data_IF_748533860108
#
_entry.id   IF_748533860108
#
_cell.length_a   1.000
_cell.length_b   1.000
_cell.length_c   1.000
_cell.angle_alpha   90.00
_cell.angle_beta   90.00
_cell.angle_gamma   90.00
#
_symmetry.space_group_name_H-M   'P 1'
#
loop_
_entity.id
_entity.type
_entity.pdbx_description
1 polymer ?
#
# COMPACT_ATOMS: atom_id res chain seq x y z
N UNK A 1 -13.63 50.02 2.99
CA UNK A 1 -13.05 48.75 3.09
C UNK A 1 -11.58 48.48 2.11
N UNK A 2 -10.50 48.41 2.49
CA UNK A 2 -9.13 47.78 1.60
C UNK A 2 -9.80 46.63 0.92
N UNK A 3 -9.59 46.53 -0.43
CA UNK A 3 -9.66 44.90 -1.17
C UNK A 3 -8.72 44.13 -0.62
N UNK A 4 -9.61 43.01 -0.45
CA UNK A 4 -8.69 41.53 0.21
C UNK A 4 -7.45 41.57 -1.10
N UNK A 5 -5.98 41.08 -0.84
CA UNK A 5 -5.15 40.60 -1.96
C UNK A 5 -5.17 39.14 -1.47
N UNK A 6 -5.51 38.33 -2.89
CA UNK A 6 -4.69 37.13 -2.98
C UNK A 6 -3.45 36.35 -2.57
N UNK A 7 -3.29 35.19 -2.30
CA UNK A 7 -2.24 34.76 -1.97
C UNK A 7 -1.32 34.79 -2.97
N UNK A 8 0.04 35.28 -3.05
CA UNK A 8 1.31 35.59 -4.02
C UNK A 8 1.53 34.16 -4.71
N UNK A 9 1.19 32.74 -4.33
CA UNK A 9 1.84 31.52 -4.52
C UNK A 9 0.56 30.96 -4.78
N UNK A 10 -0.26 30.93 -6.32
CA UNK A 10 -1.28 30.28 -6.41
C UNK A 10 -0.75 28.32 -6.80
N UNK A 11 0.05 28.30 -7.38
CA UNK A 11 0.49 27.00 -7.77
C UNK A 11 1.09 26.60 -6.61
N UNK A 12 0.90 27.03 -5.18
CA UNK A 12 1.49 26.10 -4.40
C UNK A 12 0.63 25.70 -3.02
N UNK A 13 0.65 24.28 -3.10
CA UNK A 13 -0.39 23.57 -2.70
C UNK A 13 -0.11 22.99 -0.97
N UNK A 14 -0.24 23.01 -0.12
CA UNK A 14 -0.59 22.02 1.19
C UNK A 14 -1.55 21.33 1.63
N UNK A 15 -0.97 20.34 2.06
CA UNK A 15 -1.98 19.13 2.73
C UNK A 15 -1.56 18.49 3.21
N UNK A 16 -2.41 18.35 4.66
CA UNK A 16 -2.42 17.58 6.09
C UNK A 16 -3.53 17.01 5.89
N UNK A 17 -2.62 15.50 6.90
CA UNK A 17 -3.77 14.34 7.36
C UNK A 17 -3.39 13.78 8.63
N UNK A 18 -4.43 13.42 9.01
CA UNK A 18 -4.03 11.87 10.15
C UNK A 18 -4.64 11.44 9.99
N UNK A 19 -4.17 10.08 10.42
CA UNK A 19 -4.71 8.44 10.31
C UNK A 19 -4.44 8.00 11.56
N UNK A 20 -5.74 7.58 12.81
CA UNK A 20 -5.66 6.35 13.41
C UNK A 20 -4.91 5.33 13.48
N UNK A 21 -3.69 4.72 13.66
CA UNK A 21 -3.74 3.37 13.80
C UNK A 21 -4.19 2.20 13.98
N UNK A 22 -5.36 2.42 15.59
CA UNK A 22 -6.46 1.29 15.47
C UNK A 22 -7.18 1.12 14.61
N UNK A 23 -8.00 2.71 13.77
CA UNK A 23 -8.86 2.52 12.21
C UNK A 23 -8.21 1.52 11.41
N UNK A 24 -6.78 2.09 10.81
CA UNK A 24 -6.05 0.60 10.30
C UNK A 24 -6.15 -0.65 10.72
N UNK A 25 -5.47 -0.82 11.66
CA UNK A 25 -5.83 -2.12 12.89
C UNK A 25 -6.93 -3.10 12.79
N UNK A 26 -7.99 -2.68 12.37
CA UNK A 26 -9.27 -2.29 12.51
C UNK A 26 -9.84 -3.33 11.15
N UNK A 27 -9.60 -2.03 9.95
CA UNK A 27 -10.06 -2.42 9.21
C UNK A 27 -9.30 -3.74 8.71
N UNK A 28 -7.77 -4.29 8.79
CA UNK A 28 -6.91 -5.38 8.11
C UNK A 28 -7.36 -6.64 9.29
N UNK A 29 -7.94 -6.33 10.63
CA UNK A 29 -8.09 -7.61 11.65
C UNK A 29 -9.64 -7.81 11.33
N UNK A 30 -10.43 -6.89 10.77
CA UNK A 30 -12.09 -6.71 11.40
C UNK A 30 -12.77 -8.25 10.48
N UNK A 31 -13.32 -8.94 11.71
CA UNK A 31 -13.84 -10.32 11.50
C UNK A 31 -15.12 -9.99 10.39
N UNK A 32 -15.34 -10.17 9.42
CA UNK A 32 -16.81 -9.78 9.11
C UNK A 32 -17.68 -10.66 9.42
N UNK A 33 -18.34 -10.33 10.20
CA UNK A 33 -19.63 -11.37 10.42
C UNK A 33 -20.02 -12.44 9.54
N UNK A 34 -19.70 -13.40 9.77
CA UNK A 34 -20.85 -14.99 8.73
C UNK A 34 -22.27 -14.42 8.78
N UNK A 35 -22.75 -13.74 8.00
CA UNK A 35 -24.37 -13.39 7.40
C UNK A 35 -24.54 -14.35 7.06
N UNK A 36 -24.59 -15.63 8.03
CA UNK A 36 -25.42 -17.00 7.65
C UNK A 36 -26.84 -16.37 7.50
N UNK A 37 -26.98 -15.79 5.92
CA UNK A 37 -27.95 -16.12 5.66
C UNK A 37 -28.22 -17.39 4.60
N UNK A 38 -29.18 -18.17 5.06
CA UNK A 38 -29.53 -19.43 4.16
C UNK A 38 -30.36 -19.17 3.24
N UNK A 39 -29.93 -18.61 1.66
CA UNK A 39 -30.87 -18.65 0.41
C UNK A 39 -31.22 -20.34 0.51
N UNK A 40 -32.31 -20.73 0.75
CA UNK A 40 -32.73 -21.90 0.41
C UNK A 40 -32.89 -23.14 1.16
N UNK A 41 -34.03 -23.52 1.04
CA UNK A 41 -34.62 -24.71 1.56
C UNK A 41 -34.55 -25.82 2.52
N UNK A 42 -34.97 -26.14 3.63
CA UNK A 42 -35.52 -26.89 4.29
C UNK A 42 -35.48 -28.41 3.17
N UNK A 43 -34.98 -29.45 3.99
CA UNK A 43 -35.26 -30.70 3.73
C UNK A 43 -33.96 -31.10 5.14
N UNK A 44 -34.17 -31.69 6.12
CA UNK A 44 -33.83 -32.23 7.21
C UNK A 44 -32.95 -33.77 6.83
N UNK A 45 -31.61 -33.35 7.33
CA UNK A 45 -30.80 -35.00 7.91
C UNK A 45 -30.30 -34.28 8.85
N UNK A 46 -30.08 -34.63 9.58
CA UNK A 46 -29.02 -34.98 11.49
C UNK A 46 -28.13 -36.60 10.74
N UNK A 47 -26.77 -35.56 10.96
CA UNK A 47 -25.35 -36.31 11.24
C UNK A 47 -24.41 -35.58 10.87
N UNK A 48 -23.62 -35.28 12.24
CA UNK A 48 -22.46 -35.37 12.18
C UNK A 48 -21.47 -34.02 12.07
N UNK A 49 -20.54 -33.15 12.83
CA UNK A 49 -19.81 -32.85 13.30
C UNK A 49 -19.77 -30.89 13.24
N UNK A 50 -19.42 -30.56 13.72
CA UNK A 50 -18.68 -29.24 14.50
C UNK A 50 -17.37 -29.49 14.23
N UNK A 51 -16.83 -28.62 13.18
CA UNK A 51 -15.66 -28.67 12.27
C UNK A 51 -16.02 -27.23 12.28
N UNK A 52 -14.71 -26.05 13.26
CA UNK A 52 -14.79 -24.70 13.20
C UNK A 52 -14.24 -24.31 12.22
N UNK A 53 -15.44 -23.61 11.24
CA UNK A 53 -14.72 -23.17 9.78
C UNK A 53 -13.57 -21.94 10.02
N UNK A 54 -12.39 -22.35 9.65
CA UNK A 54 -11.21 -21.53 9.57
C UNK A 54 -11.47 -19.71 9.19
N UNK A 55 -11.40 -19.17 10.63
CA UNK A 55 -11.34 -17.50 10.89
C UNK A 55 -10.43 -16.95 10.40
N UNK A 56 -9.24 -17.59 9.73
CA UNK A 56 -8.29 -16.88 9.71
C UNK A 56 -7.20 -16.38 8.68
N UNK A 57 -7.90 -17.53 7.23
CA UNK A 57 -7.63 -16.77 5.45
C UNK A 57 -8.13 -15.90 5.20
N UNK A 58 -8.95 -14.80 6.64
CA UNK A 58 -9.76 -13.43 6.23
C UNK A 58 -8.74 -12.21 6.36
N UNK A 59 -7.96 -12.42 7.29
CA UNK A 59 -7.46 -11.28 7.77
C UNK A 59 -5.81 -10.68 6.53
N UNK A 60 -5.12 -12.15 6.10
CA UNK A 60 -4.56 -12.07 4.59
C UNK A 60 -4.92 -11.37 3.90
N UNK A 61 -6.13 -12.16 3.67
CA UNK A 61 -7.15 -11.10 2.25
C UNK A 61 -7.00 -9.89 2.07
N UNK A 62 -7.53 -9.83 3.56
CA UNK A 62 -7.91 -7.92 3.87
C UNK A 62 -6.67 -7.78 3.82
N UNK A 63 -5.27 -7.71 4.76
CA UNK A 63 -4.56 -7.11 4.16
C UNK A 63 -3.75 -6.76 2.54
N UNK A 64 -4.11 -7.52 1.95
CA UNK A 64 -3.71 -8.40 0.58
C UNK A 64 -4.88 -7.04 -0.41
N UNK A 65 -5.93 -6.78 0.20
CA UNK A 65 -6.80 -6.07 -0.50
C UNK A 65 -6.43 -4.47 -0.36
N UNK A 66 -6.41 -4.29 1.36
CA UNK A 66 -6.24 -3.11 1.81
C UNK A 66 -4.82 -2.51 0.81
N UNK A 67 -4.12 -3.19 1.00
CA UNK A 67 -2.80 -2.66 0.09
C UNK A 67 -2.43 -2.71 -1.33
N UNK A 68 -3.60 -3.41 -1.86
CA UNK A 68 -3.43 -3.08 -3.31
C UNK A 68 -4.43 -2.06 -3.43
N UNK A 69 -5.05 -1.65 -2.62
CA UNK A 69 -6.30 -0.38 -2.55
C UNK A 69 -5.26 1.02 -2.48
N UNK A 70 -4.19 0.88 -1.61
CA UNK A 70 -3.49 1.99 -0.71
C UNK A 70 -2.00 2.11 -1.60
N UNK A 71 -1.47 0.79 -2.03
CA UNK A 71 -0.22 0.79 -2.51
C UNK A 71 0.20 1.05 -3.81
N UNK A 72 0.66 1.20 -4.30
CA UNK A 72 1.75 1.05 -5.72
C UNK A 72 2.41 0.21 -6.06
N UNK A 73 2.40 -0.53 -7.54
CA UNK A 73 2.58 -1.55 -7.40
C UNK A 73 4.16 -1.62 -6.18
N UNK A 74 5.17 -0.94 -6.64
CA UNK A 74 6.45 -0.91 -6.05
C UNK A 74 6.18 -0.56 -4.52
N UNK A 75 5.13 -0.71 -4.19
CA UNK A 75 5.43 -0.04 -2.76
C UNK A 75 5.16 -1.24 -2.59
N UNK A 76 3.99 -2.37 -2.74
CA UNK A 76 4.03 -3.00 -2.38
C UNK A 76 4.62 -4.18 -2.54
N UNK A 77 5.72 -4.52 -3.24
CA UNK A 77 6.67 -5.15 -3.71
C UNK A 77 7.87 -4.81 -2.22
N UNK A 78 8.03 -3.54 -2.00
CA UNK A 78 8.55 -3.48 -1.27
C UNK A 78 8.40 -3.80 0.51
N UNK A 79 6.97 -3.09 0.46
CA UNK A 79 6.39 -3.69 1.92
C UNK A 79 6.42 -5.54 1.89
N UNK A 80 5.74 -6.45 0.99
CA UNK A 80 6.02 -7.92 1.03
C UNK A 80 7.56 -7.90 1.10
N UNK A 81 8.62 -7.37 0.87
CA UNK A 81 9.82 -7.59 1.35
C UNK A 81 10.18 -7.82 3.10
N UNK A 82 9.31 -6.56 3.54
CA UNK A 82 9.79 -6.16 4.93
C UNK A 82 8.94 -6.94 5.60
N UNK A 83 7.43 -7.00 5.57
CA UNK A 83 6.07 -7.82 6.12
C UNK A 83 5.65 -8.81 5.77
N UNK A 84 6.44 -9.21 4.84
CA UNK A 84 5.67 -10.54 3.95
C UNK A 84 5.96 -11.96 5.15
N UNK A 85 7.18 -12.02 5.49
CA UNK A 85 7.44 -13.06 6.60
C UNK A 85 6.59 -12.89 7.98
N UNK A 86 6.40 -11.77 8.62
CA UNK A 86 5.24 -11.49 9.82
C UNK A 86 4.28 -11.75 9.51
N UNK A 87 3.73 -11.71 8.23
CA UNK A 87 1.96 -11.77 7.13
C UNK A 87 2.22 -13.33 7.21
N UNK A 88 3.07 -14.20 6.71
CA UNK A 88 3.15 -15.21 6.67
C UNK A 88 3.19 -15.97 8.30
N UNK A 89 3.98 -15.50 8.66
CA UNK A 89 3.81 -16.11 10.60
C UNK A 89 2.27 -16.19 11.06
N UNK A 90 1.64 -15.18 10.98
CA UNK A 90 0.50 -15.05 11.43
C UNK A 90 -0.68 -16.40 10.23
N UNK A 91 -0.02 -17.04 9.72
CA UNK A 91 -0.68 -18.48 9.15
C UNK A 91 -0.47 -19.72 9.92
N UNK A 92 0.84 -19.46 11.27
CA UNK A 92 1.37 -20.68 10.87
C UNK A 92 0.92 -21.18 12.65
N UNK A 93 0.79 -19.50 13.56
CA UNK A 93 0.66 -19.87 15.22
C UNK A 93 -1.15 -20.19 15.58
N UNK A 94 -1.98 -20.85 14.72
CA UNK A 94 -3.46 -20.81 15.02
C UNK A 94 -3.54 -21.79 16.25
N UNK A 95 -3.19 -22.70 16.63
CA UNK A 95 -3.32 -24.32 17.32
C UNK A 95 -2.68 -24.04 18.71
N UNK A 96 -1.45 -23.62 18.77
CA UNK A 96 -0.41 -24.48 20.28
C UNK A 96 -0.71 -23.36 20.93
N UNK A 97 -0.85 -23.80 22.11
CA UNK A 97 -0.60 -23.11 23.62
C UNK A 97 0.81 -23.01 23.65
N UNK A 98 1.78 -22.25 23.19
CA UNK A 98 2.93 -22.07 23.08
C UNK A 98 3.31 -20.80 24.06
N UNK A 99 3.80 -21.63 25.36
CA UNK A 99 4.45 -20.76 26.42
C UNK A 99 5.60 -19.70 26.28
N UNK A 100 5.95 -19.68 24.92
CA UNK A 100 6.74 -18.95 24.14
C UNK A 100 6.62 -18.27 23.08
N UNK A 101 5.42 -18.14 22.64
CA UNK A 101 4.37 -16.96 21.83
C UNK A 101 4.32 -15.69 22.67
N UNK A 102 4.55 -15.32 23.98
CA UNK A 102 4.00 -14.58 24.60
C UNK A 102 4.81 -13.26 24.55
N UNK A 103 5.88 -13.38 23.55
CA UNK A 103 6.99 -12.27 22.92
C UNK A 103 5.73 -11.38 21.39
N UNK A 104 4.33 -11.71 21.40
CA UNK A 104 3.20 -10.77 20.75
C UNK A 104 3.25 -10.78 19.00
N UNK A 105 2.48 -11.68 18.48
CA UNK A 105 1.57 -11.81 17.62
C UNK A 105 1.09 -10.68 17.51
N UNK A 106 0.49 -9.77 18.41
CA UNK A 106 -0.07 -8.66 18.36
C UNK A 106 0.97 -7.73 17.81
N UNK A 107 2.31 -7.72 18.10
CA UNK A 107 3.23 -6.91 17.85
C UNK A 107 3.40 -6.35 16.36
N UNK A 108 3.11 -7.51 15.48
CA UNK A 108 3.36 -7.43 13.88
C UNK A 108 2.27 -6.59 12.94
N UNK A 109 0.65 -6.82 13.69
CA UNK A 109 -0.15 -6.49 12.93
C UNK A 109 0.05 -4.89 13.62
N UNK A 110 0.49 -4.56 14.86
CA UNK A 110 0.97 -3.20 14.96
C UNK A 110 1.92 -2.76 13.94
N UNK A 111 2.61 -2.73 14.25
CA UNK A 111 3.58 -2.53 12.87
C UNK A 111 2.99 -2.38 11.77
N UNK A 112 2.56 -3.51 11.17
CA UNK A 112 1.71 -3.08 9.95
C UNK A 112 0.75 -2.46 10.17
N UNK A 113 -0.17 -2.22 10.81
CA UNK A 113 -0.92 -0.87 10.95
C UNK A 113 -0.56 0.15 10.86
N UNK A 114 0.85 0.70 11.65
CA UNK A 114 1.45 1.61 11.91
C UNK A 114 2.30 2.15 10.70
N UNK A 115 2.91 1.16 9.82
CA UNK A 115 3.19 1.64 8.32
C UNK A 115 2.15 1.98 7.68
N UNK A 116 1.24 1.22 7.44
CA UNK A 116 -0.11 1.50 6.31
C UNK A 116 -0.44 2.62 6.77
N UNK A 117 -1.06 3.25 7.79
CA UNK A 117 -1.61 4.36 8.96
C UNK A 117 -0.82 5.43 8.06
N UNK A 118 1.15 5.73 8.18
CA UNK A 118 2.00 6.29 7.53
C UNK A 118 1.55 6.33 6.21
N UNK A 119 1.33 5.47 4.95
CA UNK A 119 1.20 5.66 4.33
C UNK A 119 -0.17 6.30 3.76
N UNK A 120 -1.20 5.70 4.44
CA UNK A 120 -2.66 6.55 3.94
C UNK A 120 -2.31 7.62 4.17
N UNK A 121 -2.19 8.53 5.50
CA UNK A 121 -1.79 9.81 6.03
C UNK A 121 -1.35 10.73 4.70
N UNK A 122 0.47 10.05 4.05
CA UNK A 122 1.04 10.55 3.59
C UNK A 122 0.09 10.39 2.03
N UNK A 123 -0.80 10.04 1.50
CA UNK A 123 -0.72 10.14 0.14
C UNK A 123 -2.44 10.62 0.41
N UNK A 124 -3.23 10.36 1.39
CA UNK A 124 -4.51 11.98 1.68
C UNK A 124 -3.76 12.92 1.52
N UNK A 125 -2.57 13.75 2.31
CA UNK A 125 -2.10 14.44 2.16
C UNK A 125 -1.24 15.42 1.16
N UNK A 126 -1.17 14.36 0.28
CA UNK A 126 -0.18 14.42 -0.98
C UNK A 126 -2.04 15.01 -1.90
N UNK A 127 -2.24 13.98 -2.11
CA UNK A 127 -4.09 14.19 -2.82
C UNK A 127 -4.33 15.44 -2.39
N UNK A 128 -4.44 15.90 -1.10
CA UNK A 128 -4.78 17.57 -0.51
C UNK A 128 -3.89 18.81 -1.13
N UNK A 129 -2.63 17.96 -1.16
CA UNK A 129 -1.66 19.27 -1.69
C UNK A 129 -1.63 19.08 -3.37
N UNK A 130 -1.92 17.91 -4.08
CA UNK A 130 -2.16 18.79 -5.75
C UNK A 130 -4.13 18.68 -6.11
N UNK A 131 -4.19 19.70 -5.18
CA UNK A 131 -5.69 19.87 -5.55
C UNK A 131 -5.70 19.83 -7.13
N UNK A 132 -5.36 20.44 -7.58
CA UNK A 132 -5.58 20.89 -9.26
C UNK A 132 -5.49 19.12 -10.07
N UNK A 133 -5.23 18.23 -9.20
CA UNK A 133 -5.33 16.45 -10.14
C UNK A 133 -6.11 16.01 -9.34
N UNK A 134 -7.19 15.26 -10.09
CA UNK A 134 -8.18 14.36 -9.55
C UNK A 134 -7.22 13.28 -9.31
N UNK A 135 -6.72 12.75 -8.16
CA UNK A 135 -5.75 11.50 -7.94
C UNK A 135 -6.58 10.55 -6.92
N UNK A 136 -6.17 9.21 -6.95
CA UNK A 136 -6.06 8.05 -6.70
C UNK A 136 -5.08 7.67 -5.24
N UNK A 137 -5.17 6.86 -4.80
CA UNK A 137 -4.24 6.74 -4.05
C UNK A 137 -2.70 5.73 -4.52
N UNK A 138 -3.07 5.11 -6.05
CA UNK A 138 -2.41 4.48 -6.41
C UNK A 138 -1.45 4.85 -7.46
N UNK A 139 -1.49 6.23 -7.53
CA UNK A 139 -1.12 7.47 -8.29
C UNK A 139 -0.32 8.41 -7.33
N UNK A 140 -0.36 7.77 -6.23
CA UNK A 140 0.82 8.32 -5.14
C UNK A 140 2.22 7.51 -4.70
N UNK A 141 3.12 7.67 -4.98
CA UNK A 141 4.04 6.95 -4.65
C UNK A 141 5.12 7.66 -3.32
N UNK A 142 5.25 6.78 -2.74
CA UNK A 142 5.88 7.12 -1.01
C UNK A 142 7.52 7.00 -1.24
N UNK A 143 8.67 7.17 -1.37
CA UNK A 143 10.27 7.28 -1.21
C UNK A 143 10.51 7.55 0.02
N UNK A 144 11.65 6.59 0.31
CA UNK A 144 12.33 7.08 0.76
C UNK A 144 13.53 7.66 -0.36
N UNK A 145 14.62 9.15 0.09
CA UNK A 145 15.99 8.84 -0.86
C UNK A 145 17.19 8.16 -0.14
N UNK A 146 17.96 7.60 -1.11
CA UNK A 146 18.86 6.60 -0.58
C UNK A 146 19.83 7.29 0.07
N UNK A 147 19.89 8.62 -0.53
CA UNK A 147 21.52 9.64 0.18
C UNK A 147 20.96 10.46 1.46
N UNK A 148 20.09 10.94 1.51
CA UNK A 148 19.73 11.86 2.25
C UNK A 148 18.45 11.05 3.24
N UNK A 149 17.90 9.80 3.24
CA UNK A 149 16.96 9.19 4.20
C UNK A 149 16.03 10.16 4.23
N UNK A 150 15.46 11.10 3.71
CA UNK A 150 14.38 11.81 3.54
C UNK A 150 13.72 11.17 2.86
N UNK A 151 12.07 11.49 3.33
CA UNK A 151 10.59 11.09 2.85
C UNK A 151 10.31 12.10 1.74
N UNK A 152 9.87 11.26 0.53
CA UNK A 152 9.34 12.31 -0.48
C UNK A 152 8.14 11.49 -1.12
N UNK A 153 7.35 11.88 -2.03
CA UNK A 153 6.15 11.71 -2.63
C UNK A 153 6.54 11.55 -3.82
N UNK A 154 6.36 11.01 -5.07
CA UNK A 154 5.82 11.34 -6.51
C UNK A 154 4.44 11.24 -6.92
N UNK A 155 3.90 12.12 -7.31
CA UNK A 155 2.71 11.93 -8.04
C UNK A 155 3.08 11.77 -9.66
N UNK A 156 2.30 10.04 -9.52
CA UNK A 156 2.57 9.25 -11.35
C UNK A 156 2.01 10.51 -12.23
N UNK A 157 2.86 10.32 -13.51
CA UNK A 157 1.77 10.89 -14.58
C UNK A 157 0.94 10.18 -15.14
N UNK A 158 0.93 8.45 -15.14
CA UNK A 158 0.26 7.49 -15.27
C UNK A 158 0.22 6.41 -14.40
N UNK A 159 -0.82 5.87 -14.14
CA UNK A 159 -0.64 4.88 -13.19
C UNK A 159 -0.10 3.78 -14.12
N UNK A 160 0.68 3.17 -12.86
CA UNK A 160 1.33 2.33 -12.96
C UNK A 160 0.32 1.00 -13.23
N UNK A 161 0.67 0.46 -14.52
CA UNK A 161 0.11 -1.03 -14.61
C UNK A 161 0.49 -1.71 -13.40
N UNK A 162 -0.20 -3.11 -12.79
CA UNK A 162 0.59 -4.22 -12.43
C UNK A 162 1.14 -4.97 -13.51
N UNK A 163 2.34 -4.22 -14.32
CA UNK A 163 2.86 -4.87 -14.84
C UNK A 163 3.66 -6.44 -14.15
N UNK A 164 3.85 -7.61 -14.82
CA UNK A 164 3.54 -9.00 -13.89
C UNK A 164 4.63 -9.16 -13.02
N UNK A 165 4.78 -8.00 -12.09
CA UNK A 165 5.85 -8.18 -10.75
C UNK A 165 5.53 -9.28 -10.54
N UNK A 166 6.04 -10.71 -11.05
CA UNK A 166 5.30 -11.86 -10.21
C UNK A 166 5.00 -11.77 -8.77
N UNK A 167 3.71 -12.01 -9.09
CA UNK A 167 2.22 -12.62 -7.98
C UNK A 167 2.45 -13.80 -8.06
N UNK A 168 3.66 -14.70 -8.92
CA UNK A 168 4.23 -15.71 -8.46
C UNK A 168 4.53 -16.30 -7.00
N UNK A 169 5.27 -14.91 -6.10
CA UNK A 169 5.53 -15.67 -4.78
C UNK A 169 4.08 -15.44 -3.69
N UNK A 170 3.09 -14.41 -4.31
CA UNK A 170 1.99 -14.98 -3.45
C UNK A 170 0.72 -15.71 -4.17
N UNK A 171 0.51 -16.21 -4.88
CA UNK A 171 0.03 -16.81 -6.12
C UNK A 171 0.67 -18.25 -5.61
N UNK A 172 1.73 -19.07 -5.99
CA UNK A 172 2.78 -20.11 -5.45
C UNK A 172 2.17 -20.39 -3.76
N UNK A 173 2.37 -19.77 -2.86
CA UNK A 173 1.75 -19.71 -1.72
C UNK A 173 0.36 -20.43 -1.70
N UNK A 174 -0.44 -19.35 -2.12
CA UNK A 174 -2.02 -19.57 -1.78
C UNK A 174 -2.37 -20.87 -3.01
N UNK A 175 -1.88 -21.56 -4.04
CA UNK A 175 -2.00 -22.56 -4.75
C UNK A 175 -1.46 -23.18 -4.52
N UNK A 176 -0.07 -23.66 -3.74
CA UNK A 176 0.71 -24.99 -3.11
C UNK A 176 -0.09 -25.99 -1.67
N UNK A 177 -0.82 -24.62 -1.24
CA UNK A 177 -1.59 -25.10 -0.13
C UNK A 177 -2.74 -25.39 -0.20
N UNK A 178 -3.18 -25.58 -1.26
CA UNK A 178 -4.55 -25.67 -2.23
C UNK A 178 -4.01 -27.05 -3.07
N UNK A 179 -3.08 -27.30 -3.54
CA UNK A 179 -2.98 -28.41 -3.98
C UNK A 179 -2.05 -29.62 -3.19
N UNK A 180 -1.89 -29.19 -2.10
CA UNK A 180 -0.77 -29.90 -1.26
C UNK A 180 -1.64 -31.35 -0.64
N UNK A 181 -2.94 -30.79 -0.71
CA UNK A 181 -4.54 -31.61 -0.46
C UNK A 181 -4.67 -32.46 -1.76
N UNK A 182 -4.08 -33.30 -2.96
CA UNK A 182 -4.58 -33.80 -3.66
C UNK A 182 -3.21 -34.05 -4.83
N UNK A 183 -2.66 -35.47 -4.37
CA UNK A 183 -2.24 -36.46 -5.69
C UNK A 183 -0.60 -36.50 -5.23
N UNK A 184 -0.42 -37.92 -4.54
CA UNK A 184 0.57 -38.63 -5.03
C UNK A 184 0.47 -38.65 -5.96
N UNK A 185 1.26 -38.79 -7.13
CA UNK A 185 1.20 -39.84 -8.47
C UNK A 185 2.35 -38.98 -9.80
N UNK A 186 3.61 -39.36 -9.88
CA UNK A 186 4.10 -39.79 -11.55
C UNK A 186 4.57 -38.51 -11.90
N UNK A 187 6.06 -39.12 -12.72
CA UNK A 187 7.04 -37.91 -13.80
C UNK A 187 6.51 -37.67 -14.59
N UNK A 188 6.63 -36.77 -15.40
CA UNK A 188 7.10 -36.33 -17.15
C UNK A 188 8.43 -35.10 -17.40
N UNK A 189 9.12 -35.07 -18.40
CA UNK A 189 9.78 -34.52 -19.04
C UNK A 189 8.78 -33.63 -19.74
N UNK A 190 9.07 -31.83 -19.42
CA UNK A 190 9.15 -31.39 -21.08
C UNK A 190 9.78 -29.77 -21.38
N UNK A 191 10.84 -29.78 -21.96
CA UNK A 191 11.48 -29.15 -22.86
C UNK A 191 10.52 -27.77 -22.79
N UNK A 192 11.19 -26.46 -23.01
CA UNK A 192 10.68 -25.31 -23.57
C UNK A 192 10.54 -23.68 -23.13
N UNK A 193 11.19 -23.08 -23.27
CA UNK A 193 10.84 -21.78 -23.82
C UNK A 193 10.78 -20.65 -22.47
N UNK A 194 12.53 -19.69 -22.78
CA UNK A 194 12.37 -18.92 -22.03
C UNK A 194 11.41 -17.73 -21.77
N UNK A 195 11.57 -17.27 -20.85
CA UNK A 195 10.91 -15.50 -19.99
C UNK A 195 12.07 -15.32 -19.38
N UNK A 196 12.66 -14.50 -20.17
CA UNK A 196 13.46 -13.25 -19.23
C UNK A 196 12.95 -12.65 -18.27
N UNK A 197 12.90 -13.01 -17.03
CA UNK A 197 12.08 -12.43 -15.78
C UNK A 197 13.60 -11.50 -15.59
N UNK A 198 13.34 -10.19 -16.14
CA UNK A 198 13.91 -8.87 -15.54
C UNK A 198 13.83 -8.82 -13.96
N UNK A 199 14.59 -9.35 -13.32
CA UNK A 199 15.12 -9.15 -12.07
C UNK A 199 15.09 -7.79 -11.22
N UNK A 200 14.19 -6.58 -11.96
CA UNK A 200 14.73 -5.33 -11.48
C UNK A 200 13.89 -4.87 -10.40
N UNK A 201 14.53 -4.26 -9.43
CA UNK A 201 13.53 -3.58 -8.47
C UNK A 201 12.70 -2.77 -8.91
N UNK A 202 11.42 -2.26 -8.75
CA UNK A 202 10.44 -1.62 -9.00
C UNK A 202 10.91 -0.07 -9.15
N UNK A 203 11.16 0.62 -9.63
CA UNK A 203 11.83 2.25 -9.65
C UNK A 203 10.44 2.84 -9.44
N UNK A 204 10.68 4.19 -9.30
CA UNK A 204 9.75 5.44 -9.24
C UNK A 204 9.53 5.36 -10.82
N UNK A 205 8.43 5.71 -10.77
CA UNK A 205 7.61 6.17 -12.20
C UNK A 205 7.98 7.08 -12.70
N UNK A 206 7.75 7.55 -14.19
CA UNK A 206 7.48 8.91 -13.91
C UNK A 206 6.75 9.48 -13.61
N UNK A 207 7.05 11.07 -13.35
CA UNK A 207 5.98 11.86 -12.06
C UNK A 207 6.46 13.00 -11.33
N UNK A 208 5.49 13.94 -10.69
CA UNK A 208 6.12 15.26 -9.91
C UNK A 208 6.35 14.60 -8.72
N UNK A 209 7.76 15.39 -8.51
CA UNK A 209 7.87 15.04 -6.77
C UNK A 209 7.33 16.34 -5.84
N UNK A 210 6.95 15.28 -4.99
CA UNK A 210 6.59 16.14 -4.10
C UNK A 210 7.23 16.00 -2.63
N UNK A 211 6.99 17.35 -1.63
CA UNK A 211 8.16 16.92 -0.44
C UNK A 211 6.87 16.54 0.58
N UNK A 212 7.35 15.95 1.39
CA UNK A 212 6.35 14.90 2.45
C UNK A 212 7.09 14.58 3.38
N UNK A 213 6.38 15.01 4.79
CA UNK A 213 6.84 14.44 5.96
C UNK A 213 6.02 13.60 6.42
N UNK A 214 6.31 13.10 7.36
CA UNK A 214 5.58 11.81 8.12
C UNK A 214 6.09 11.30 9.79
N UNK A 215 5.36 11.57 10.63
CA UNK A 215 5.47 11.47 11.70
C UNK A 215 4.46 10.57 12.45
N UNK A 216 4.66 9.94 13.73
CA UNK A 216 3.83 8.97 14.55
C UNK A 216 3.86 9.63 16.05
N UNK A 217 3.01 9.19 16.33
CA UNK A 217 3.19 9.56 18.09
C UNK A 217 2.94 8.69 19.21
N UNK A 218 2.31 7.11 18.39
CA UNK A 218 1.94 6.47 19.06
C UNK A 218 0.21 5.42 18.64
N UNK A 219 -0.69 6.34 18.86
CA UNK A 219 -1.71 6.42 18.42
C UNK A 219 -2.27 7.05 16.79
N UNK A 220 -1.43 8.08 16.39
CA UNK A 220 -1.59 8.29 15.00
C UNK A 220 -0.32 7.78 14.40
N UNK A 221 -0.93 8.46 13.00
CA UNK A 221 -0.10 9.16 11.73
C UNK A 221 -0.24 10.51 11.35
N UNK A 222 0.65 11.01 11.46
CA UNK A 222 0.14 12.31 10.57
C UNK A 222 1.49 12.58 9.22
N UNK A 223 0.80 13.31 8.40
CA UNK A 223 1.52 13.92 7.37
C UNK A 223 1.39 15.01 6.82
N UNK A 224 2.16 15.78 6.42
CA UNK A 224 2.33 16.71 5.58
C UNK A 224 2.95 16.67 4.44
N UNK A 225 2.14 17.15 3.27
CA UNK A 225 2.57 17.21 1.89
C UNK A 225 2.75 18.55 1.83
N UNK A 226 3.66 19.40 0.55
CA UNK A 226 3.91 20.73 -0.08
C UNK A 226 3.98 20.35 -1.12
N UNK A 227 3.49 20.79 -2.25
CA UNK A 227 3.18 20.50 -3.39
C UNK A 227 3.41 21.89 -4.39
N UNK A 228 4.25 21.90 -5.60
CA UNK A 228 4.10 23.07 -6.47
C UNK A 228 3.02 22.37 -8.36
N UNK A 229 2.32 23.46 -8.05
CA UNK A 229 1.38 22.92 -9.43
C UNK A 229 2.61 22.86 -10.57
N UNK A 230 2.51 21.84 -11.54
CA UNK A 230 3.06 21.80 -12.69
C UNK A 230 2.29 22.83 -13.57
N UNK A 231 1.92 24.29 -13.40
CA UNK A 231 1.47 25.35 -14.29
C UNK A 231 2.25 24.66 -15.37
N UNK A 232 1.98 24.41 -16.66
CA UNK A 232 3.31 24.15 -17.76
C UNK A 232 4.27 25.06 -18.17
N UNK A 233 5.34 24.89 -17.81
CA UNK A 233 6.31 25.48 -18.48
C UNK A 233 6.49 26.50 -20.07
N UNK A 234 5.27 26.70 -19.99
CA UNK A 234 5.42 27.50 -21.31
C UNK A 234 5.18 29.48 -21.03
N UNK A 235 6.63 29.87 -21.05
CA UNK A 235 6.24 31.47 -20.49
C UNK A 235 7.24 31.90 -20.05
N UNK A 236 8.15 31.20 -19.07
CA UNK A 236 9.56 32.03 -18.32
C UNK A 236 10.55 32.23 -18.82
N UNK A 237 10.24 33.17 -20.18
CA UNK A 237 11.25 34.36 -20.49
C UNK A 237 11.43 35.80 -19.90
N UNK A 238 12.05 35.71 -18.58
CA UNK A 238 11.19 36.82 -18.43
C UNK A 238 12.31 37.25 -16.95
N UNK A 239 14.14 37.03 -17.20
CA UNK A 239 14.84 37.52 -16.08
C UNK A 239 16.10 38.01 -16.65
N UNK A 240 16.90 37.36 -17.65
CA UNK A 240 18.02 37.08 -17.80
C UNK A 240 18.49 38.16 -19.24
N UNK A 241 17.54 38.79 -19.65
CA UNK A 241 17.80 39.99 -20.93
C UNK A 241 17.83 41.38 -20.39
N UNK A 242 17.74 41.50 -19.21
CA UNK A 242 18.01 43.41 -18.72
C UNK A 242 18.98 43.98 -18.19
N UNK A 243 20.66 42.93 -18.26
CA UNK A 243 22.05 43.21 -17.80
C UNK A 243 22.65 43.48 -18.70
N UNK A 244 22.29 44.20 -20.08
CA UNK A 244 23.16 44.41 -20.75
C UNK A 244 23.54 45.84 -21.59
N UNK A 245 22.97 46.83 -20.67
CA UNK A 245 23.50 48.85 -21.40
C UNK A 245 25.07 48.45 -21.69
N UNK A 246 25.15 49.14 -23.00
CA UNK A 246 26.83 49.09 -23.38
C UNK A 246 26.86 50.68 -22.83
N UNK A 247 28.29 50.94 -22.14
CA UNK A 247 29.11 52.05 -22.11
C UNK A 247 29.87 51.96 -23.02
#
# INVERSE_FOLDING_TARGET
MPALRPFPMPALGVGTDICTISRISHVINRRIPQTSRPRASVIRSAATDLAPVPVRTDAIKRVHHFTRRILTPAERYTFNKTYGPSINALEQHGDAPAEDAAEHPHAHIVYISRHLAGRWAAKEAVIKACHWRDLSMQEVQILVSKESRKIYGVVLDERQETEKFSLGILSHVIDEAVETAKHEGDEADADGSGSDVVSGKPKAGPGIVVRVSISHDGQYATAVCVAVADEGAEGDVGGEAAAREPI
#
